data_IF_891076908613
#
_entry.id   IF_891076908613
#
_cell.length_a   1.000
_cell.length_b   1.000
_cell.length_c   1.000
_cell.angle_alpha   90.00
_cell.angle_beta   90.00
_cell.angle_gamma   90.00
#
_symmetry.space_group_name_H-M   'P 1'
#
loop_
_entity.id
_entity.type
_entity.pdbx_description
1 polymer ?
#
# COMPACT_ATOMS: atom_id res chain seq x y z
N UNK A 1 3.77 -7.75 -14.51
CA UNK A 1 3.15 -7.06 -13.71
C UNK A 1 1.97 -8.34 -13.80
N UNK A 2 2.02 -8.54 -11.81
CA UNK A 2 0.91 -9.71 -11.52
C UNK A 2 -0.36 -8.11 -11.72
N UNK A 3 -1.98 -8.73 -12.27
CA UNK A 3 -3.01 -8.17 -12.35
C UNK A 3 -3.40 -7.71 -10.84
N UNK A 4 -2.64 -8.10 -9.71
CA UNK A 4 -2.60 -7.57 -8.34
C UNK A 4 -2.20 -5.76 -8.06
N UNK A 5 -1.16 -5.22 -9.25
CA UNK A 5 -0.76 -4.14 -9.28
C UNK A 5 -1.29 -3.29 -10.07
N UNK A 6 -2.50 -3.67 -10.67
CA UNK A 6 -2.89 -2.80 -11.37
C UNK A 6 -3.41 -1.54 -10.73
N UNK A 7 -3.50 -1.28 -9.77
CA UNK A 7 -3.98 -0.03 -9.44
C UNK A 7 -3.02 0.90 -8.72
N UNK A 8 -1.85 0.20 -8.54
CA UNK A 8 -0.47 0.77 -7.46
C UNK A 8 0.03 2.27 -8.42
N UNK A 9 0.11 2.08 -9.81
CA UNK A 9 0.31 3.42 -10.75
C UNK A 9 -0.93 4.33 -10.45
N UNK A 10 -2.21 4.09 -10.55
CA UNK A 10 -3.14 4.91 -10.45
C UNK A 10 -3.40 5.75 -9.02
N UNK A 11 -3.14 5.24 -7.81
CA UNK A 11 -2.54 5.62 -6.23
C UNK A 11 -1.34 6.41 -7.15
N UNK A 12 -0.50 6.32 -6.88
CA UNK A 12 0.70 7.04 -7.15
C UNK A 12 0.13 8.30 -7.61
N UNK A 13 -0.28 7.79 -8.68
CA UNK A 13 -0.75 9.41 -9.91
C UNK A 13 -1.56 10.45 -9.29
N UNK A 14 -2.63 9.94 -8.38
CA UNK A 14 -3.46 10.21 -7.66
C UNK A 14 -2.46 11.35 -6.44
N UNK A 15 -1.96 10.32 -5.59
CA UNK A 15 -0.95 11.28 -4.98
C UNK A 15 -0.28 12.55 -4.89
N UNK A 16 0.29 12.50 -6.36
CA UNK A 16 0.99 13.27 -6.97
C UNK A 16 0.54 14.06 -7.26
N UNK A 17 -0.98 14.31 -7.92
CA UNK A 17 -2.01 14.82 -8.16
C UNK A 17 -2.51 15.51 -7.07
N UNK A 18 -3.12 14.89 -5.74
CA UNK A 18 -3.12 15.31 -5.16
C UNK A 18 -1.75 16.38 -4.34
N UNK A 19 -0.31 16.64 -4.66
CA UNK A 19 0.22 16.95 -3.99
C UNK A 19 1.12 16.73 -3.02
N UNK A 20 1.11 15.03 -2.94
CA UNK A 20 1.83 14.44 -2.28
C UNK A 20 3.01 14.62 -2.92
N UNK A 21 4.59 14.17 -2.46
CA UNK A 21 5.78 14.15 -3.33
C UNK A 21 5.98 12.87 -2.38
N UNK A 22 5.94 11.24 -3.09
CA UNK A 22 6.85 10.30 -2.97
C UNK A 22 7.79 9.78 -2.67
N UNK A 23 8.00 9.32 -1.55
CA UNK A 23 9.83 9.27 -0.94
C UNK A 23 10.07 8.04 -1.42
N UNK A 24 9.29 7.05 -1.51
CA UNK A 24 9.71 5.48 -1.56
C UNK A 24 8.37 4.63 -2.43
N UNK A 25 9.07 3.76 -2.95
CA UNK A 25 7.91 3.10 -3.85
C UNK A 25 9.03 1.59 -4.69
N UNK A 26 9.02 0.50 -3.55
CA UNK A 26 8.18 -0.06 -2.97
C UNK A 26 9.19 1.05 -1.82
N UNK A 27 8.64 1.35 -0.41
CA UNK A 27 8.98 0.95 0.93
C UNK A 27 8.97 -0.15 2.05
N UNK A 28 10.43 -0.42 2.05
CA UNK A 28 10.32 -1.33 3.34
C UNK A 28 10.42 -1.16 4.16
N UNK A 29 9.71 -1.62 5.28
CA UNK A 29 9.10 -1.07 6.95
C UNK A 29 10.24 -2.58 7.16
N UNK A 30 11.26 -2.61 8.27
CA UNK A 30 12.14 -3.09 9.19
C UNK A 30 11.23 -3.05 10.46
N UNK A 31 10.73 -3.67 10.73
CA UNK A 31 10.56 -3.57 12.58
C UNK A 31 11.15 -5.28 12.95
N UNK A 32 12.25 -4.44 13.88
CA UNK A 32 12.97 -5.72 14.25
C UNK A 32 12.96 -6.22 15.22
N UNK A 33 11.10 -6.82 15.87
CA UNK A 33 11.03 -7.27 16.94
C UNK A 33 9.46 -7.67 16.36
N UNK A 34 9.40 -9.05 16.38
CA UNK A 34 8.28 -9.97 15.76
C UNK A 34 7.93 -9.66 14.53
N UNK A 35 7.70 -10.61 13.52
CA UNK A 35 6.42 -10.42 12.43
C UNK A 35 5.38 -10.41 13.14
N UNK A 36 4.77 -8.99 12.86
CA UNK A 36 3.46 -8.16 13.03
C UNK A 36 2.81 -8.78 11.97
N UNK A 37 1.99 -9.90 12.81
CA UNK A 37 0.48 -10.19 12.23
C UNK A 37 -0.34 -9.63 12.10
N UNK A 38 0.11 -8.03 11.30
CA UNK A 38 -0.80 -7.41 10.28
C UNK A 38 -0.95 -8.30 9.34
N UNK A 39 -1.42 -8.20 8.71
CA UNK A 39 -1.80 -8.94 7.18
C UNK A 39 -1.44 -8.46 5.98
N UNK A 40 -0.31 -7.47 6.74
CA UNK A 40 0.58 -6.36 5.63
C UNK A 40 1.10 -7.88 4.93
N UNK A 41 0.48 -8.38 4.21
CA UNK A 41 1.42 -9.07 3.05
C UNK A 41 1.53 -7.87 1.68
N UNK A 42 1.77 -6.85 2.04
CA UNK A 42 2.09 -5.40 1.27
C UNK A 42 3.41 -6.15 0.77
N UNK A 43 3.51 -6.79 -0.11
CA UNK A 43 4.87 -6.99 -1.47
C UNK A 43 5.52 -5.58 -1.36
N UNK A 44 4.52 -4.60 -1.65
CA UNK A 44 4.84 -3.33 -2.48
C UNK A 44 3.88 -1.73 -1.80
N UNK A 45 4.34 -1.11 -0.50
CA UNK A 45 3.98 0.12 -0.01
C UNK A 45 4.52 1.42 -1.01
N UNK A 46 3.54 2.08 -0.49
CA UNK A 46 4.44 3.62 -1.39
C UNK A 46 4.36 4.47 0.01
N UNK A 47 5.28 5.38 0.25
CA UNK A 47 5.76 6.36 1.18
C UNK A 47 5.75 7.64 0.39
N UNK A 48 5.24 8.60 1.25
CA UNK A 48 4.32 9.58 0.40
C UNK A 48 5.11 10.65 2.01
N UNK A 49 4.88 12.14 1.43
CA UNK A 49 4.99 13.42 2.22
C UNK A 49 4.13 14.50 2.03
N UNK A 50 3.55 15.29 2.70
CA UNK A 50 2.71 16.47 2.00
C UNK A 50 2.67 17.38 3.58
N UNK A 51 2.94 18.36 3.80
CA UNK A 51 2.89 19.27 4.47
C UNK A 51 2.85 18.99 6.24
N UNK A 52 4.23 18.28 6.46
CA UNK A 52 4.59 17.77 7.29
C UNK A 52 4.14 16.33 8.04
N UNK A 53 3.00 15.58 6.99
CA UNK A 53 3.15 14.70 7.12
C UNK A 53 3.38 13.70 6.62
N UNK A 54 3.44 12.65 6.92
CA UNK A 54 4.16 11.61 6.28
C UNK A 54 3.22 10.26 6.24
N UNK A 55 3.23 9.74 5.28
CA UNK A 55 1.79 8.23 5.50
C UNK A 55 2.93 7.14 3.93
N UNK A 56 2.27 5.62 5.02
CA UNK A 56 2.56 4.58 4.32
C UNK A 56 1.84 4.31 3.38
N UNK A 57 1.54 3.94 2.34
CA UNK A 57 0.04 3.67 1.42
C UNK A 57 0.27 1.88 0.86
N UNK A 58 -0.75 0.74 1.25
CA UNK A 58 -0.74 -0.29 0.95
C UNK A 58 -1.82 -0.17 -0.05
N UNK A 59 -1.56 -0.75 -1.66
CA UNK A 59 -2.44 -0.58 -2.56
C UNK A 59 -3.34 -2.58 -2.85
N UNK A 60 -4.40 -2.11 -2.31
CA UNK A 60 -5.09 -3.69 -2.67
C UNK A 60 -6.24 -3.19 -3.41
N UNK A 61 -5.71 -4.12 -4.88
CA UNK A 61 -6.66 -4.31 -5.53
C UNK A 61 -8.16 -4.74 -6.02
N UNK A 62 -8.31 -5.59 -4.96
CA UNK A 62 -9.52 -6.45 -4.79
C UNK A 62 -10.20 -7.59 -5.88
N UNK A 63 -9.41 -8.09 -6.81
CA UNK A 63 -9.57 -8.57 -8.11
C UNK A 63 -9.80 -9.84 -7.82
N UNK A 64 -9.56 -10.66 -6.60
CA UNK A 64 -9.83 -12.11 -6.18
C UNK A 64 -11.79 -12.21 -6.83
N UNK A 65 -12.09 -13.82 -6.70
CA UNK A 65 -13.10 -14.49 -6.81
C UNK A 65 -14.24 -13.75 -5.46
N UNK A 66 -13.73 -13.05 -4.58
CA UNK A 66 -14.97 -12.55 -3.36
C UNK A 66 -14.13 -11.78 -2.88
N UNK A 67 -15.11 -10.31 -2.68
CA UNK A 67 -14.15 -9.18 -2.19
C UNK A 67 -14.69 -9.37 -0.46
N UNK A 68 -15.63 -10.03 -0.18
CA UNK A 68 -15.86 -10.29 1.61
C UNK A 68 -14.68 -11.36 1.75
N UNK A 69 -13.75 -11.64 1.84
CA UNK A 69 -12.98 -12.70 1.85
C UNK A 69 -11.55 -11.62 1.75
N UNK A 70 -11.21 -10.82 0.64
CA UNK A 70 -10.19 -9.72 0.42
C UNK A 70 -10.41 -9.30 1.33
N UNK A 71 -11.59 -8.61 1.78
CA UNK A 71 -11.64 -7.62 3.04
C UNK A 71 -11.15 -8.31 4.19
N UNK A 72 -11.58 -8.99 4.64
CA UNK A 72 -11.20 -9.61 6.04
C UNK A 72 -9.71 -10.09 6.16
N UNK A 73 -9.18 -10.02 4.97
CA UNK A 73 -7.58 -10.03 4.92
C UNK A 73 -7.45 -8.34 5.15
N UNK A 74 -7.88 -7.26 4.86
CA UNK A 74 -7.20 -6.38 4.50
C UNK A 74 -7.75 -5.53 6.03
N UNK A 75 -8.59 -5.96 6.80
CA UNK A 75 -8.50 -5.27 8.22
C UNK A 75 -8.09 -6.27 8.81
N UNK A 76 -7.06 -7.03 9.10
CA UNK A 76 -5.92 -7.69 9.94
C UNK A 76 -5.07 -6.88 10.32
#
# INVERSE_FOLDING_TARGET
MSTRDAFHPIVKTALQKDGWTITDDPYHLDLGFTDFYIDLGAEKLIAATKNNQKIAVEVKSFLGASTVSEFHMAVG
#
